data_IF_170142701461
#
_entry.id   IF_170142701461
#
_cell.length_a   1.000
_cell.length_b   1.000
_cell.length_c   1.000
_cell.angle_alpha   90.00
_cell.angle_beta   90.00
_cell.angle_gamma   90.00
#
_symmetry.space_group_name_H-M   'P 1'
#
loop_
_entity.id
_entity.type
_entity.pdbx_description
1 polymer ?
#
# COMPACT_ATOMS: atom_id res chain seq x y z
N UNK A 1 -35.83 41.43 28.97
CA UNK A 1 -35.80 41.08 26.98
C UNK A 1 -34.60 40.31 27.15
N UNK A 2 -33.86 39.13 27.25
CA UNK A 2 -32.66 38.14 26.98
C UNK A 2 -32.48 37.66 25.70
N UNK A 3 -32.40 37.82 24.56
CA UNK A 3 -32.75 37.33 23.00
C UNK A 3 -31.87 35.86 23.32
N UNK A 4 -32.60 34.85 23.41
CA UNK A 4 -32.60 33.55 23.61
C UNK A 4 -31.80 33.41 22.00
N UNK A 5 -30.14 33.30 22.02
CA UNK A 5 -29.55 33.09 20.62
C UNK A 5 -30.51 32.11 19.90
N UNK A 6 -30.90 31.38 18.44
CA UNK A 6 -31.19 30.10 18.12
C UNK A 6 -30.06 29.30 18.14
N UNK A 7 -30.05 27.69 19.02
CA UNK A 7 -29.57 26.59 18.95
C UNK A 7 -30.28 26.25 16.85
N UNK A 8 -29.23 26.29 16.39
CA UNK A 8 -29.07 26.25 15.17
C UNK A 8 -29.94 24.02 15.47
N UNK A 9 -30.95 24.06 14.51
CA UNK A 9 -31.57 22.83 14.52
C UNK A 9 -30.92 21.89 14.14
N UNK A 10 -30.82 21.01 15.08
CA UNK A 10 -30.39 19.23 14.73
C UNK A 10 -29.67 18.24 14.95
N UNK A 11 -28.40 19.32 15.09
CA UNK A 11 -27.21 18.16 15.21
C UNK A 11 -26.59 17.87 16.32
N UNK A 12 -26.51 16.10 16.29
CA UNK A 12 -26.69 15.46 17.59
C UNK A 12 -25.00 15.18 17.65
N UNK A 13 -24.29 16.15 18.48
CA UNK A 13 -22.28 15.85 18.03
C UNK A 13 -22.22 14.61 18.69
N UNK A 14 -22.89 13.99 19.75
CA UNK A 14 -22.21 12.88 20.06
C UNK A 14 -22.28 11.60 18.94
N UNK A 15 -23.87 11.55 18.34
CA UNK A 15 -23.87 10.45 17.42
C UNK A 15 -22.83 10.87 15.85
N UNK A 16 -22.44 12.19 15.40
CA UNK A 16 -21.53 12.41 14.93
C UNK A 16 -20.42 12.18 15.47
N UNK A 17 -19.55 12.40 16.30
CA UNK A 17 -18.65 11.93 16.63
C UNK A 17 -18.46 10.76 16.71
N UNK A 18 -19.01 10.09 16.93
CA UNK A 18 -19.25 8.33 16.95
C UNK A 18 -19.22 8.02 15.45
N UNK A 19 -20.05 8.42 14.49
CA UNK A 19 -19.89 8.37 12.82
C UNK A 19 -18.26 8.75 12.39
N UNK A 20 -17.89 9.97 12.81
CA UNK A 20 -16.39 9.99 12.77
C UNK A 20 -15.35 8.86 13.03
N UNK A 21 -15.77 8.05 14.04
CA UNK A 21 -14.51 7.59 14.81
C UNK A 21 -14.97 6.44 13.62
N UNK A 22 -16.31 6.04 13.45
CA UNK A 22 -16.51 4.89 12.60
C UNK A 22 -16.06 4.50 11.21
N UNK A 23 -15.89 5.63 10.66
CA UNK A 23 -15.38 6.17 9.26
C UNK A 23 -13.54 6.24 9.61
N UNK A 24 -13.32 6.69 10.74
CA UNK A 24 -11.77 6.04 11.46
C UNK A 24 -11.17 4.76 11.14
N UNK A 25 -12.21 3.83 12.04
CA UNK A 25 -12.04 2.59 12.25
C UNK A 25 -12.24 1.74 10.96
N UNK A 26 -12.79 2.39 9.83
CA UNK A 26 -12.92 1.64 8.69
C UNK A 26 -14.10 1.02 8.48
N UNK A 27 -15.09 1.45 9.20
CA UNK A 27 -16.43 0.90 9.57
C UNK A 27 -17.28 1.77 9.07
N UNK A 28 -17.56 2.33 8.31
CA UNK A 28 -18.80 4.02 8.09
C UNK A 28 -20.03 3.26 8.86
N UNK A 29 -20.82 4.60 9.34
CA UNK A 29 -22.13 3.90 9.93
C UNK A 29 -22.66 5.58 9.59
N UNK A 30 -24.25 5.66 9.32
CA UNK A 30 -25.05 6.46 8.78
C UNK A 30 -25.25 7.01 9.83
N UNK A 31 -25.13 8.65 10.10
CA UNK A 31 -25.55 9.21 11.37
C UNK A 31 -27.16 8.91 11.14
N UNK A 32 -27.96 9.16 10.56
CA UNK A 32 -29.36 9.10 10.66
C UNK A 32 -29.83 7.22 11.03
N UNK A 33 -29.30 6.67 10.43
CA UNK A 33 -29.39 5.09 10.92
C UNK A 33 -28.73 5.27 12.23
N UNK A 34 -27.84 5.43 13.01
CA UNK A 34 -27.35 5.26 14.51
C UNK A 34 -28.58 6.22 14.94
N UNK A 35 -28.96 7.30 14.63
CA UNK A 35 -29.90 7.88 15.64
C UNK A 35 -31.47 7.14 15.16
N UNK A 36 -31.66 6.65 14.59
CA UNK A 36 -33.08 5.56 14.32
C UNK A 36 -32.97 4.33 14.94
N UNK A 37 -31.79 3.71 14.90
CA UNK A 37 -31.55 2.57 15.62
C UNK A 37 -31.40 2.76 17.05
N UNK A 38 -30.86 3.82 17.61
CA UNK A 38 -30.83 4.44 18.92
C UNK A 38 -32.61 4.93 19.75
N UNK A 39 -33.39 5.29 19.07
CA UNK A 39 -34.85 5.31 19.07
C UNK A 39 -34.40 7.07 19.81
N UNK A 40 -33.90 8.38 19.50
CA UNK A 40 -33.72 9.41 19.89
C UNK A 40 -34.50 10.37 19.55
N UNK A 41 -35.55 10.02 18.18
CA UNK A 41 -36.25 11.22 17.75
C UNK A 41 -35.56 12.29 18.06
N UNK A 42 -35.96 13.61 18.48
CA UNK A 42 -35.76 15.34 18.85
C UNK A 42 -34.45 14.72 19.74
N UNK A 43 -34.24 13.78 20.69
CA UNK A 43 -33.17 14.29 21.99
C UNK A 43 -31.83 14.10 21.53
N UNK A 44 -30.77 14.61 21.58
CA UNK A 44 -29.56 14.46 21.76
C UNK A 44 -28.87 13.07 22.49
N UNK A 45 -28.07 12.07 21.53
CA UNK A 45 -27.29 11.22 22.41
C UNK A 45 -26.47 11.77 23.74
N UNK A 46 -26.62 10.84 24.86
CA UNK A 46 -25.72 10.54 25.83
C UNK A 46 -25.02 9.72 25.49
N UNK A 47 -23.86 10.24 26.69
CA UNK A 47 -22.75 8.82 26.92
C UNK A 47 -23.14 7.71 27.07
N UNK A 48 -24.39 7.21 27.38
CA UNK A 48 -24.53 5.51 27.61
C UNK A 48 -25.07 5.13 26.12
N UNK A 49 -25.65 6.16 25.23
CA UNK A 49 -26.61 5.91 24.21
C UNK A 49 -25.08 6.19 22.95
N UNK A 50 -24.19 6.79 23.56
CA UNK A 50 -22.92 6.63 22.26
C UNK A 50 -22.33 5.08 22.45
N UNK A 51 -22.23 4.64 23.93
CA UNK A 51 -21.78 3.14 24.05
C UNK A 51 -22.60 2.43 23.53
N UNK A 52 -23.84 2.66 23.98
CA UNK A 52 -25.11 1.43 23.09
C UNK A 52 -24.56 1.31 21.81
N UNK A 53 -25.13 2.69 20.73
CA UNK A 53 -25.06 3.14 19.68
C UNK A 53 -23.19 2.25 19.67
N UNK A 54 -22.10 1.75 19.85
CA UNK A 54 -21.07 1.36 19.19
C UNK A 54 -21.21 0.09 19.66
N UNK A 55 -21.82 -0.75 20.74
CA UNK A 55 -21.80 -2.48 20.75
C UNK A 55 -22.61 -2.38 19.48
N UNK A 56 -23.40 -2.00 19.39
CA UNK A 56 -24.90 -2.23 17.76
C UNK A 56 -24.05 -2.51 17.03
N UNK A 57 -22.77 -1.55 16.37
CA UNK A 57 -22.01 -1.70 15.70
C UNK A 57 -20.82 -2.47 16.28
N UNK A 58 -21.18 -3.26 16.54
CA UNK A 58 -19.91 -4.55 16.90
C UNK A 58 -19.02 -3.77 17.00
N UNK A 59 -18.83 -2.55 17.28
CA UNK A 59 -17.59 -1.79 18.05
C UNK A 59 -17.58 -2.29 20.14
N UNK A 60 -16.27 -2.18 20.32
CA UNK A 60 -16.11 -1.98 21.91
C UNK A 60 -15.87 -0.64 21.97
N UNK A 61 -16.60 0.11 23.12
CA UNK A 61 -16.96 1.23 23.71
C UNK A 61 -16.66 1.33 24.70
N UNK A 62 -15.87 2.19 25.75
CA UNK A 62 -16.29 2.40 27.16
C UNK A 62 -16.31 3.59 27.73
N UNK A 63 -16.83 3.95 28.70
CA UNK A 63 -16.41 5.29 29.23
C UNK A 63 -15.56 5.41 30.38
N UNK A 64 -14.37 6.17 30.20
CA UNK A 64 -13.52 6.77 31.38
C UNK A 64 -13.42 7.94 31.60
N UNK A 65 -12.87 8.45 32.85
CA UNK A 65 -12.03 9.50 33.64
C UNK A 65 -11.06 9.67 34.00
N UNK A 66 -10.44 10.03 32.41
CA UNK A 66 -8.91 10.01 32.62
C UNK A 66 -8.17 11.10 33.71
N UNK A 67 -7.33 11.18 34.36
CA UNK A 67 -6.76 12.64 34.86
C UNK A 67 -6.05 13.39 33.70
N UNK A 68 -6.30 14.87 33.78
CA UNK A 68 -5.73 15.45 33.02
C UNK A 68 -4.19 15.29 32.57
N UNK A 69 -3.16 15.01 33.68
CA UNK A 69 -1.93 14.85 33.00
C UNK A 69 -1.62 13.22 32.09
N UNK A 70 -2.66 12.42 31.61
CA UNK A 70 -3.10 11.15 31.42
C UNK A 70 -3.57 11.00 30.11
N UNK A 71 -3.87 12.09 29.81
CA UNK A 71 -4.26 12.28 28.48
C UNK A 71 -3.41 11.89 26.68
N UNK A 72 -2.12 12.30 27.21
CA UNK A 72 -1.30 11.92 26.35
C UNK A 72 -1.29 10.03 26.03
N UNK A 73 -1.42 9.83 26.88
CA UNK A 73 -1.38 8.28 27.08
C UNK A 73 -2.31 7.30 26.50
N UNK A 74 -3.70 7.96 25.92
CA UNK A 74 -4.68 7.81 25.87
C UNK A 74 -4.93 6.90 24.31
N UNK A 75 -5.67 6.26 23.83
CA UNK A 75 -5.83 5.17 22.76
C UNK A 75 -6.45 5.94 21.64
N UNK A 76 -5.81 7.28 21.56
CA UNK A 76 -6.61 8.46 20.51
C UNK A 76 -6.63 7.45 19.11
N UNK A 77 -7.18 7.85 17.91
CA UNK A 77 -8.42 8.91 18.52
C UNK A 77 -9.71 8.50 19.32
N UNK A 78 -10.56 9.23 20.24
CA UNK A 78 -11.63 9.20 21.05
C UNK A 78 -11.98 10.44 21.36
N UNK A 79 -13.44 10.03 21.75
CA UNK A 79 -14.56 10.83 21.76
C UNK A 79 -14.33 11.46 23.15
N UNK A 80 -14.18 13.11 23.69
CA UNK A 80 -14.38 14.06 24.32
C UNK A 80 -16.04 14.18 24.62
N UNK A 81 -16.19 14.38 26.12
CA UNK A 81 -17.33 15.45 26.74
C UNK A 81 -17.12 16.61 26.73
N UNK A 82 -17.75 17.53 26.38
CA UNK A 82 -16.96 18.93 26.69
C UNK A 82 -18.46 19.17 28.15
N UNK A 83 -17.65 20.69 28.72
CA UNK A 83 -18.50 21.16 29.69
C UNK A 83 -20.02 21.49 29.56
N UNK A 84 -20.55 21.67 28.03
CA UNK A 84 -21.98 21.98 27.53
C UNK A 84 -22.56 21.14 27.71
N UNK A 85 -22.09 19.57 27.64
CA UNK A 85 -22.67 18.69 27.37
C UNK A 85 -22.14 18.06 25.76
N UNK A 86 -21.88 19.27 24.94
CA UNK A 86 -21.88 18.42 23.67
C UNK A 86 -20.18 17.75 23.73
N UNK A 87 -20.64 16.51 22.21
CA UNK A 87 -18.72 15.80 22.26
C UNK A 87 -18.27 16.28 21.52
N UNK A 88 -16.91 15.90 21.17
CA UNK A 88 -15.94 16.22 20.21
C UNK A 88 -15.07 15.02 19.70
N UNK A 89 -14.11 15.07 18.96
CA UNK A 89 -13.53 13.82 18.52
C UNK A 89 -11.85 14.13 18.97
N UNK A 90 -11.08 13.91 19.78
CA UNK A 90 -9.71 13.95 20.42
C UNK A 90 -8.89 13.19 19.09
N UNK A 91 -8.43 14.27 17.88
CA UNK A 91 -7.69 12.98 16.78
C UNK A 91 -6.11 12.84 17.67
N UNK A 92 -5.47 14.09 17.89
CA UNK A 92 -4.34 13.85 18.16
C UNK A 92 -3.80 14.78 19.88
N UNK A 93 -3.08 14.05 20.56
CA UNK A 93 -2.46 14.98 21.73
C UNK A 93 -0.75 14.99 21.85
N UNK A 94 -0.11 16.00 21.95
CA UNK A 94 1.36 16.14 21.51
C UNK A 94 1.37 17.46 22.94
N UNK A 95 2.86 17.09 22.74
CA UNK A 95 3.18 18.06 24.38
C UNK A 95 3.25 19.46 24.29
N UNK A 96 1.98 20.34 24.56
CA UNK A 96 1.47 20.99 24.57
C UNK A 96 0.15 21.27 23.99
N UNK A 97 -0.04 20.91 22.72
CA UNK A 97 -1.44 21.08 21.71
C UNK A 97 -2.10 19.35 21.18
N UNK A 98 -3.16 20.01 21.20
CA UNK A 98 -4.33 18.98 20.84
C UNK A 98 -5.13 19.05 19.84
N UNK A 99 -5.36 18.08 19.20
CA UNK A 99 -6.24 18.28 17.88
C UNK A 99 -7.00 18.00 18.31
N UNK A 100 -8.63 18.41 17.71
CA UNK A 100 -9.70 18.62 18.33
C UNK A 100 -10.47 18.91 17.08
N UNK A 101 -11.36 18.12 16.92
CA UNK A 101 -12.28 17.74 15.56
C UNK A 101 -14.02 17.72 16.49
N UNK A 102 -14.67 18.98 16.44
CA UNK A 102 -15.28 19.60 16.44
C UNK A 102 -16.77 19.38 15.69
N UNK A 103 -17.75 18.36 15.53
CA UNK A 103 -19.29 18.61 14.89
C UNK A 103 -19.39 19.82 14.53
N UNK A 104 -19.39 20.60 15.00
CA UNK A 104 -20.07 21.79 14.84
C UNK A 104 -19.59 22.93 14.58
N UNK A 105 -18.13 22.81 14.49
CA UNK A 105 -17.13 23.65 13.77
C UNK A 105 -16.49 23.14 12.23
N UNK A 106 -16.81 21.60 12.28
CA UNK A 106 -16.56 20.79 10.67
C UNK A 106 -15.16 20.65 10.76
N UNK A 107 -14.12 21.86 10.94
CA UNK A 107 -12.80 21.85 11.13
C UNK A 107 -12.21 21.47 12.33
N UNK A 108 -11.29 20.94 11.81
CA UNK A 108 -9.90 19.96 12.93
C UNK A 108 -9.55 21.41 13.51
N UNK A 109 -9.45 21.55 14.88
CA UNK A 109 -8.58 22.49 15.70
C UNK A 109 -7.69 21.96 16.39
N UNK A 110 -6.48 23.16 15.96
CA UNK A 110 -5.48 22.89 16.99
C UNK A 110 -5.81 23.75 18.19
N UNK A 111 -5.74 23.27 19.24
CA UNK A 111 -5.86 24.20 20.40
C UNK A 111 -4.67 23.89 21.68
N UNK A 112 -4.29 24.80 22.15
CA UNK A 112 -3.58 24.67 23.24
C UNK A 112 -3.76 23.74 24.55
N UNK A 113 -3.16 23.11 25.11
CA UNK A 113 -3.46 22.12 26.54
C UNK A 113 -4.92 22.77 27.39
N UNK A 114 -4.44 24.14 27.52
CA UNK A 114 -4.92 24.89 28.98
C UNK A 114 -6.67 25.69 28.43
N UNK A 115 -6.58 25.70 27.28
CA UNK A 115 -7.85 25.93 26.12
C UNK A 115 -8.60 24.71 26.15
N UNK A 116 -7.81 23.63 26.19
CA UNK A 116 -8.73 22.32 25.84
C UNK A 116 -9.39 21.86 27.66
N UNK A 117 -8.12 22.13 28.07
CA UNK A 117 -9.01 21.50 29.63
C UNK A 117 -9.62 22.21 30.08
N UNK A 118 -10.05 23.77 29.81
CA UNK A 118 -11.53 24.82 30.07
C UNK A 118 -12.84 23.94 29.31
N UNK A 119 -12.41 23.17 28.16
CA UNK A 119 -13.51 22.61 27.08
C UNK A 119 -13.95 21.47 27.51
N UNK A 120 -13.06 20.88 28.39
CA UNK A 120 -13.43 19.27 28.78
C UNK A 120 -14.25 19.33 30.24
N UNK A 121 -15.34 18.58 29.87
CA UNK A 121 -15.81 18.28 30.96
C UNK A 121 -15.51 17.15 32.03
N UNK A 122 -14.20 16.56 31.57
CA UNK A 122 -13.79 15.44 32.00
C UNK A 122 -13.93 13.98 32.13
N UNK A 123 -15.17 13.58 30.56
CA UNK A 123 -15.36 12.04 30.52
C UNK A 123 -14.35 11.97 28.68
N UNK A 124 -14.42 10.75 28.88
CA UNK A 124 -13.62 10.77 27.40
C UNK A 124 -14.48 9.21 27.36
N UNK A 125 -14.55 8.71 25.69
CA UNK A 125 -15.39 7.35 25.51
C UNK A 125 -14.32 6.86 24.55
N UNK A 126 -13.73 5.64 24.77
CA UNK A 126 -12.83 5.15 24.28
C UNK A 126 -13.38 4.21 23.49
N UNK A 127 -13.69 4.33 21.93
CA UNK A 127 -13.90 3.54 20.86
C UNK A 127 -12.93 2.52 20.52
N UNK A 128 -13.25 1.42 19.58
CA UNK A 128 -12.11 0.77 18.97
C UNK A 128 -12.95 -0.63 18.16
N UNK A 129 -12.28 -1.03 17.34
CA UNK A 129 -12.91 -2.40 16.64
C UNK A 129 -12.41 -3.45 17.02
N UNK A 130 -12.62 -5.04 16.67
CA UNK A 130 -11.38 -6.12 17.40
C UNK A 130 -10.92 -6.01 15.88
N UNK A 131 -11.23 -5.58 14.67
CA UNK A 131 -10.58 -6.08 13.41
C UNK A 131 -9.20 -4.35 13.50
N UNK A 132 -9.72 -3.73 14.01
CA UNK A 132 -8.67 -2.35 14.43
C UNK A 132 -7.85 -2.19 15.15
N UNK A 133 -8.14 -2.91 16.11
CA UNK A 133 -6.83 -3.61 17.05
C UNK A 133 -5.89 -4.40 16.94
N UNK A 134 -6.17 -5.28 15.60
CA UNK A 134 -5.72 -6.59 15.62
C UNK A 134 -4.92 -6.30 14.37
N UNK A 135 -5.62 -4.63 13.86
CA UNK A 135 -4.79 -4.56 12.48
C UNK A 135 -3.82 -3.05 12.45
N UNK A 136 -3.72 -2.47 13.76
CA UNK A 136 -3.03 -1.17 13.69
C UNK A 136 -1.60 -1.85 14.02
N UNK A 137 -1.31 -3.27 14.40
CA UNK A 137 -0.01 -3.79 14.67
C UNK A 137 0.85 -4.82 13.50
N UNK A 138 -0.36 -4.29 12.36
CA UNK A 138 0.92 -4.65 10.94
C UNK A 138 1.16 -3.86 10.69
N UNK A 139 2.78 -3.57 10.93
CA UNK A 139 3.61 -3.01 9.56
C UNK A 139 2.87 -3.58 8.55
N UNK A 140 2.96 -2.56 7.38
CA UNK A 140 3.07 -3.53 6.24
C UNK A 140 3.96 -4.52 5.39
N UNK A 141 2.86 -5.76 5.70
CA UNK A 141 3.60 -6.97 5.83
C UNK A 141 3.24 -8.07 4.47
N UNK A 142 4.37 -8.02 3.55
CA UNK A 142 4.08 -8.83 2.79
C UNK A 142 4.02 -10.30 2.81
N UNK A 143 3.93 -10.63 4.04
CA UNK A 143 3.75 -11.99 4.45
C UNK A 143 2.35 -12.64 4.26
N UNK A 144 1.28 -11.64 3.66
CA UNK A 144 0.37 -12.54 2.96
C UNK A 144 -0.21 -13.26 1.47
N UNK A 145 1.01 -12.13 0.66
CA UNK A 145 1.81 -12.28 -0.42
C UNK A 145 2.18 -13.22 -0.79
N UNK A 146 3.19 -14.36 0.17
CA UNK A 146 3.81 -15.12 -0.13
C UNK A 146 3.49 -16.29 -0.25
N UNK A 147 2.03 -16.62 -0.21
CA UNK A 147 1.68 -17.84 -0.53
C UNK A 147 0.99 -18.12 -1.88
N UNK A 148 1.00 -17.24 -2.74
CA UNK A 148 0.21 -17.14 -3.50
C UNK A 148 1.29 -16.56 -4.96
N UNK A 149 2.28 -16.55 -4.51
CA UNK A 149 4.13 -16.92 -5.24
C UNK A 149 3.70 -18.34 -5.33
N UNK A 150 4.48 -18.52 -4.12
CA UNK A 150 4.72 -20.30 -3.75
C UNK A 150 3.50 -21.10 -4.46
N UNK A 151 2.20 -20.96 -5.44
CA UNK A 151 1.71 -21.75 -5.86
C UNK A 151 1.68 -21.60 -7.12
N UNK A 152 2.42 -20.77 -7.66
CA UNK A 152 3.14 -20.34 -9.28
C UNK A 152 4.46 -20.65 -9.53
N UNK A 153 5.26 -21.10 -8.78
CA UNK A 153 6.69 -20.89 -8.69
C UNK A 153 7.30 -22.15 -9.50
N UNK A 154 6.53 -22.90 -10.42
CA UNK A 154 7.28 -24.06 -11.20
C UNK A 154 7.29 -23.07 -12.64
N UNK A 155 6.00 -22.17 -13.17
CA UNK A 155 5.93 -21.23 -14.04
C UNK A 155 7.26 -20.28 -13.91
N UNK A 156 7.15 -19.57 -12.62
CA UNK A 156 8.30 -18.81 -12.73
C UNK A 156 10.18 -19.63 -12.49
N UNK A 157 10.05 -20.71 -12.07
CA UNK A 157 11.38 -21.55 -12.55
C UNK A 157 11.28 -21.08 -13.84
N UNK A 158 10.29 -22.37 -15.00
CA UNK A 158 10.71 -22.04 -16.18
C UNK A 158 11.08 -20.80 -17.11
N UNK A 159 11.00 -19.48 -16.76
CA UNK A 159 11.09 -18.68 -17.21
C UNK A 159 12.30 -17.84 -16.32
N UNK A 160 12.66 -18.39 -15.29
CA UNK A 160 13.58 -17.94 -14.32
C UNK A 160 15.05 -18.58 -15.31
N UNK A 161 15.22 -19.73 -15.98
CA UNK A 161 16.21 -20.70 -16.12
C UNK A 161 15.95 -19.83 -17.72
N UNK A 162 14.82 -20.08 -18.84
CA UNK A 162 14.82 -19.43 -19.47
C UNK A 162 15.46 -18.16 -19.50
N UNK A 163 15.88 -17.26 -18.67
CA UNK A 163 16.34 -15.80 -18.80
C UNK A 163 17.83 -16.54 -18.71
N UNK A 164 17.75 -17.04 -17.25
CA UNK A 164 18.84 -17.39 -16.80
C UNK A 164 20.26 -17.69 -18.69
N UNK A 165 19.81 -18.68 -19.10
CA UNK A 165 20.66 -18.99 -20.61
C UNK A 165 20.99 -17.93 -21.36
N UNK A 166 19.64 -17.38 -21.42
CA UNK A 166 20.04 -16.31 -22.54
C UNK A 166 20.89 -15.07 -21.86
N UNK A 167 20.68 -14.75 -20.52
CA UNK A 167 22.02 -14.12 -20.40
C UNK A 167 23.32 -13.96 -20.25
N UNK A 168 23.43 -15.64 -19.95
CA UNK A 168 24.24 -16.32 -19.98
C UNK A 168 25.18 -16.64 -21.78
N UNK A 169 24.38 -16.76 -22.43
CA UNK A 169 24.74 -17.02 -24.10
C UNK A 169 24.95 -15.38 -24.13
N UNK A 170 24.36 -13.96 -23.42
CA UNK A 170 25.09 -12.28 -23.99
C UNK A 170 26.03 -12.29 -23.76
N UNK A 171 27.05 -13.27 -22.38
CA UNK A 171 28.19 -12.66 -22.15
C UNK A 171 28.94 -13.65 -23.19
N UNK A 172 28.47 -14.11 -24.56
CA UNK A 172 29.07 -14.97 -24.85
C UNK A 172 30.18 -13.49 -26.19
N UNK A 173 29.12 -12.24 -26.44
CA UNK A 173 29.60 -11.88 -27.29
C UNK A 173 30.80 -11.14 -27.10
N UNK A 174 30.75 -10.62 -25.77
CA UNK A 174 32.01 -9.62 -25.43
C UNK A 174 33.69 -10.86 -25.30
N UNK A 175 33.25 -11.79 -25.32
CA UNK A 175 34.14 -12.93 -25.47
C UNK A 175 34.78 -13.17 -26.79
N UNK A 176 33.87 -12.96 -27.50
CA UNK A 176 34.40 -13.64 -28.87
C UNK A 176 34.30 -11.98 -29.72
N UNK A 177 34.26 -10.39 -29.23
CA UNK A 177 34.40 -9.65 -29.59
C UNK A 177 36.41 -9.42 -29.56
N UNK A 178 36.53 -9.62 -27.60
CA UNK A 178 37.92 -10.10 -27.25
C UNK A 178 38.75 -10.96 -28.51
N UNK A 179 38.47 -12.08 -28.90
CA UNK A 179 39.30 -13.29 -29.73
C UNK A 179 39.17 -12.31 -30.95
N UNK A 180 38.12 -11.82 -31.36
CA UNK A 180 38.45 -10.67 -32.50
C UNK A 180 39.54 -9.74 -32.37
N UNK A 181 39.91 -8.79 -31.80
CA UNK A 181 40.84 -8.18 -31.73
C UNK A 181 42.43 -8.83 -30.84
N UNK A 182 41.64 -9.70 -30.16
CA UNK A 182 43.32 -10.26 -30.13
C UNK A 182 44.20 -11.72 -30.73
N UNK A 183 43.06 -12.36 -31.37
CA UNK A 183 43.68 -13.56 -32.28
C UNK A 183 43.58 -12.88 -34.05
N UNK A 184 42.72 -12.38 -34.08
CA UNK A 184 42.20 -12.49 -35.57
C UNK A 184 42.89 -11.18 -36.13
N UNK A 185 42.56 -9.93 -35.51
CA UNK A 185 43.43 -9.13 -35.55
C UNK A 185 44.91 -8.65 -36.03
N UNK A 186 45.25 -9.47 -34.96
CA UNK A 186 46.87 -9.25 -34.13
C UNK A 186 47.29 -10.33 -35.35
N UNK A 187 46.62 -11.42 -35.64
CA UNK A 187 47.56 -12.39 -36.91
C UNK A 187 47.29 -12.37 -37.94
N UNK A 188 46.11 -12.11 -38.45
CA UNK A 188 45.67 -11.99 -40.04
C UNK A 188 44.92 -13.07 -40.15
N UNK A 189 44.77 -14.16 -38.77
CA UNK A 189 44.45 -15.13 -39.13
C UNK A 189 42.77 -15.52 -39.89
N UNK A 190 42.77 -15.28 -41.36
CA UNK A 190 41.11 -15.09 -41.64
C UNK A 190 40.53 -16.07 -41.37
N UNK A 191 41.26 -17.40 -41.19
CA UNK A 191 40.51 -19.14 -40.99
C UNK A 191 39.71 -19.16 -39.78
N UNK A 192 40.34 -18.52 -39.17
CA UNK A 192 39.57 -17.85 -37.22
C UNK A 192 38.74 -17.01 -37.48
N UNK A 193 38.85 -16.21 -38.26
CA UNK A 193 37.86 -15.28 -38.37
C UNK A 193 36.69 -15.72 -38.71
N UNK A 194 37.12 -17.14 -39.75
CA UNK A 194 35.57 -17.62 -40.87
C UNK A 194 34.71 -18.52 -39.69
N UNK A 195 35.69 -19.14 -38.64
CA UNK A 195 35.02 -19.86 -37.90
C UNK A 195 34.29 -19.28 -36.92
N UNK A 196 35.29 -18.01 -36.09
CA UNK A 196 34.33 -16.78 -34.91
C UNK A 196 33.14 -16.38 -35.50
N UNK A 197 33.03 -16.00 -36.97
CA UNK A 197 31.78 -15.54 -37.75
C UNK A 197 30.37 -16.52 -37.59
N UNK A 198 30.92 -17.71 -38.44
CA UNK A 198 29.95 -19.18 -38.38
C UNK A 198 29.51 -19.48 -36.96
N UNK A 199 30.44 -19.54 -35.71
CA UNK A 199 30.29 -19.67 -34.21
C UNK A 199 29.30 -18.31 -33.88
N UNK A 200 29.62 -17.27 -34.15
CA UNK A 200 28.53 -15.93 -33.88
C UNK A 200 27.10 -16.08 -34.51
N UNK A 201 27.25 -16.09 -35.89
CA UNK A 201 25.55 -16.43 -36.35
C UNK A 201 25.09 -17.50 -35.85
N UNK A 202 25.49 -18.56 -35.61
CA UNK A 202 24.70 -19.97 -34.55
C UNK A 202 24.35 -18.99 -33.07
N UNK A 203 25.46 -18.94 -32.77
CA UNK A 203 25.16 -18.47 -31.03
C UNK A 203 23.82 -16.69 -30.93
N UNK A 204 24.36 -16.23 -31.96
CA UNK A 204 23.46 -15.01 -32.32
C UNK A 204 22.36 -15.36 -32.42
N UNK A 205 21.93 -16.42 -33.34
CA UNK A 205 20.26 -17.09 -33.44
C UNK A 205 19.77 -18.07 -32.64
N UNK A 206 20.86 -18.53 -32.16
CA UNK A 206 20.04 -19.14 -30.29
C UNK A 206 19.70 -18.22 -29.52
N UNK A 207 20.43 -17.25 -29.48
CA UNK A 207 20.02 -16.31 -28.67
C UNK A 207 18.84 -15.33 -29.37
N UNK A 208 18.55 -14.88 -30.24
CA UNK A 208 17.19 -14.51 -30.84
C UNK A 208 15.86 -15.66 -30.21
N UNK A 209 16.34 -16.50 -31.06
CA UNK A 209 15.48 -17.94 -30.46
C UNK A 209 14.78 -17.99 -28.98
N UNK A 210 16.38 -17.90 -27.74
CA UNK A 210 15.40 -17.99 -26.56
C UNK A 210 14.87 -16.77 -25.95
N UNK A 211 15.19 -15.75 -26.37
CA UNK A 211 14.93 -14.51 -26.23
C UNK A 211 13.70 -14.57 -26.68
N UNK A 212 13.04 -14.52 -27.79
CA UNK A 212 11.56 -15.02 -28.52
C UNK A 212 10.92 -16.06 -27.63
N UNK A 213 11.70 -17.14 -27.11
CA UNK A 213 10.62 -18.14 -26.26
C UNK A 213 10.34 -17.67 -25.11
N UNK A 214 11.68 -16.32 -24.51
CA UNK A 214 11.48 -15.74 -22.99
C UNK A 214 10.20 -14.93 -22.76
N UNK A 215 9.90 -14.45 -23.94
CA UNK A 215 9.30 -13.48 -24.26
C UNK A 215 8.22 -13.33 -24.30
N UNK A 216 7.85 -14.83 -25.57
CA UNK A 216 6.26 -15.40 -25.50
C UNK A 216 5.80 -16.12 -23.92
N UNK A 217 6.51 -16.50 -23.71
CA UNK A 217 6.26 -17.36 -22.17
C UNK A 217 6.04 -15.92 -21.06
N UNK A 218 6.73 -15.37 -21.01
CA UNK A 218 6.36 -13.99 -19.99
C UNK A 218 4.71 -13.43 -20.57
N UNK A 219 4.39 -13.34 -21.89
CA UNK A 219 3.80 -12.17 -22.09
C UNK A 219 2.39 -13.65 -21.81
N UNK A 220 2.61 -14.64 -22.26
CA UNK A 220 1.46 -15.64 -21.87
C UNK A 220 1.59 -16.08 -20.45
N UNK A 221 1.73 -15.95 -19.41
CA UNK A 221 2.11 -15.86 -18.27
C UNK A 221 1.03 -14.60 -17.86
N UNK A 222 1.81 -13.07 -18.03
CA UNK A 222 1.21 -12.21 -18.02
C UNK A 222 -0.25 -12.37 -18.04
N UNK A 223 -0.29 -12.54 -19.12
CA UNK A 223 -1.88 -12.48 -19.72
C UNK A 223 -2.94 -13.35 -19.12
N UNK A 224 -2.88 -14.59 -19.14
CA UNK A 224 -3.15 -15.22 -17.73
C UNK A 224 -3.58 -14.68 -16.63
N UNK A 225 -2.68 -14.52 -16.02
CA UNK A 225 -2.75 -13.71 -14.51
C UNK A 225 -3.77 -12.72 -14.91
N UNK A 226 -3.63 -11.38 -15.75
CA UNK A 226 -4.61 -10.43 -16.27
C UNK A 226 -5.79 -11.06 -16.57
N UNK A 227 -6.46 -12.12 -17.14
CA UNK A 227 -7.96 -12.63 -17.82
C UNK A 227 -8.22 -13.40 -16.14
N UNK A 228 -7.50 -14.05 -15.48
CA UNK A 228 -8.06 -14.65 -14.30
C UNK A 228 -8.81 -13.16 -13.26
N UNK A 229 -7.56 -12.39 -12.92
CA UNK A 229 -7.61 -11.34 -12.35
C UNK A 229 -8.95 -10.64 -12.44
N UNK A 230 -8.99 -10.33 -13.67
CA UNK A 230 -9.77 -9.21 -14.58
C UNK A 230 -11.42 -9.92 -14.27
N UNK A 231 -11.40 -11.45 -14.69
CA UNK A 231 -12.46 -12.06 -14.39
C UNK A 231 -12.96 -12.35 -12.80
N UNK A 232 -12.45 -12.10 -11.57
CA UNK A 232 -12.62 -12.11 -10.39
C UNK A 232 -12.94 -10.81 -10.10
N UNK A 233 -12.60 -9.63 -10.43
CA UNK A 233 -13.09 -8.28 -10.16
C UNK A 233 -14.00 -7.72 -10.44
N UNK A 234 -14.32 -8.48 -11.94
CA UNK A 234 -15.66 -8.35 -12.74
C UNK A 234 -16.60 -8.83 -12.05
N UNK A 235 -16.46 -10.30 -11.77
CA UNK A 235 -17.57 -11.32 -10.87
C UNK A 235 -17.94 -10.35 -9.58
N UNK A 236 -16.96 -10.00 -8.92
CA UNK A 236 -16.91 -9.08 -8.00
C UNK A 236 -18.12 -7.84 -7.74
N UNK A 237 -17.91 -7.25 -8.93
CA UNK A 237 -18.50 -5.87 -8.98
C UNK A 237 -19.81 -6.40 -9.32
N UNK A 238 -20.13 -7.45 -9.96
CA UNK A 238 -21.51 -7.83 -10.94
C UNK A 238 -22.21 -8.47 -9.44
N UNK A 239 -21.29 -8.80 -8.74
CA UNK A 239 -22.16 -9.55 -7.30
C UNK A 239 -22.74 -8.38 -6.10
N UNK A 240 -22.35 -6.89 -6.50
CA UNK A 240 -22.56 -5.85 -5.05
C UNK A 240 -23.88 -5.43 -5.18
N UNK A 241 -25.19 -5.37 -4.16
CA UNK A 241 -26.28 -5.04 -4.42
C UNK A 241 -26.12 -3.35 -4.09
N UNK A 242 -27.04 -2.41 -5.26
CA UNK A 242 -27.58 -1.39 -6.02
C UNK A 242 -27.53 -0.35 -4.66
N UNK A 243 -27.86 -1.03 -3.54
CA UNK A 243 -27.42 0.45 -2.29
C UNK A 243 -25.97 0.79 -1.95
N UNK A 244 -24.94 -0.41 -2.54
CA UNK A 244 -23.45 0.25 -2.20
C UNK A 244 -23.29 1.34 -3.35
N UNK A 245 -23.70 1.05 -4.38
CA UNK A 245 -23.21 2.51 -5.39
C UNK A 245 -23.89 3.81 -5.16
N UNK A 246 -25.19 3.98 -4.50
CA UNK A 246 -25.56 4.91 -3.96
C UNK A 246 -25.24 6.17 -2.90
N UNK A 247 -24.30 5.62 -2.00
CA UNK A 247 -23.28 5.57 -1.00
C UNK A 247 -22.03 6.65 -0.94
N UNK A 248 -21.64 6.47 -2.14
CA UNK A 248 -20.29 6.43 -2.10
C UNK A 248 -19.88 7.31 -3.39
N UNK A 249 -19.31 7.95 -3.79
CA UNK A 249 -18.33 8.27 -5.04
C UNK A 249 -17.33 7.77 -5.28
N UNK A 250 -17.27 6.95 -6.65
CA UNK A 250 -17.20 6.14 -7.16
C UNK A 250 -15.88 5.74 -7.55
N UNK A 251 -14.63 6.59 -7.05
CA UNK A 251 -13.28 6.58 -7.08
C UNK A 251 -12.82 5.71 -6.36
N UNK A 252 -12.65 5.68 -4.98
CA UNK A 252 -12.13 5.85 -4.18
C UNK A 252 -11.61 4.25 -3.85
N UNK A 253 -12.53 3.79 -4.06
CA UNK A 253 -12.79 1.67 -4.02
C UNK A 253 -12.12 0.84 -5.42
N UNK A 254 -12.24 1.82 -6.25
CA UNK A 254 -11.47 1.51 -7.40
C UNK A 254 -10.33 1.77 -7.55
N UNK A 255 -9.67 3.35 -7.21
CA UNK A 255 -8.38 3.41 -6.79
C UNK A 255 -7.53 2.42 -6.24
N UNK A 256 -7.94 1.73 -5.13
CA UNK A 256 -7.49 0.83 -4.26
C UNK A 256 -7.53 -0.69 -4.68
N UNK A 257 -8.27 -0.84 -4.95
CA UNK A 257 -8.27 -2.38 -6.27
C UNK A 257 -7.28 -1.96 -7.18
N UNK A 258 -6.96 -0.54 -7.98
CA UNK A 258 -6.29 -0.58 -8.83
C UNK A 258 -4.75 -0.85 -8.54
N UNK A 259 -4.67 0.10 -7.27
CA UNK A 259 -3.17 -0.44 -6.31
C UNK A 259 -2.70 -1.78 -6.34
N UNK A 260 -3.95 -2.50 -5.47
CA UNK A 260 -3.58 -4.16 -5.63
C UNK A 260 -3.09 -4.62 -7.13
N UNK A 261 -4.01 -4.35 -7.86
CA UNK A 261 -3.14 -4.91 -9.19
C UNK A 261 -1.73 -4.51 -9.84
N UNK A 262 -1.42 -3.00 -9.20
CA UNK A 262 -0.42 -2.60 -9.93
C UNK A 262 0.86 -3.01 -8.77
N UNK A 263 0.71 -3.36 -7.21
CA UNK A 263 1.40 -4.02 -7.09
C UNK A 263 1.78 -5.00 -7.59
N UNK A 264 0.78 -6.04 -7.94
CA UNK A 264 0.28 -7.64 -8.75
C UNK A 264 1.44 -7.66 -9.89
N UNK A 265 0.62 -6.85 -10.53
CA UNK A 265 1.69 -6.35 -12.05
C UNK A 265 3.31 -6.32 -11.52
N UNK A 266 3.56 -5.37 -10.98
CA UNK A 266 4.82 -5.25 -10.67
C UNK A 266 5.59 -5.86 -10.13
N UNK A 267 4.66 -7.00 -9.54
CA UNK A 267 5.11 -8.25 -8.54
C UNK A 267 5.33 -9.46 -9.57
N UNK A 268 4.62 -9.37 -10.62
CA UNK A 268 4.27 -10.74 -11.23
C UNK A 268 5.20 -10.51 -12.93
N UNK A 269 5.37 -9.69 -13.48
CA UNK A 269 6.02 -9.04 -14.44
C UNK A 269 7.46 -8.04 -14.36
N UNK A 270 7.71 -7.16 -13.50
CA UNK A 270 8.78 -6.69 -13.60
C UNK A 270 9.73 -6.99 -12.04
N UNK A 271 9.36 -7.20 -11.23
CA UNK A 271 9.93 -7.88 -10.13
C UNK A 271 10.85 -8.98 -10.27
N UNK A 272 10.93 -9.85 -11.13
CA UNK A 272 11.43 -11.34 -11.54
C UNK A 272 12.62 -10.63 -12.84
N UNK A 273 12.41 -10.02 -13.72
CA UNK A 273 13.20 -9.65 -14.42
C UNK A 273 14.34 -8.61 -13.84
N UNK A 274 13.73 -7.57 -12.83
CA UNK A 274 14.70 -6.64 -11.91
C UNK A 274 15.51 -7.69 -11.18
N UNK A 275 14.81 -8.76 -10.56
CA UNK A 275 15.37 -9.80 -9.39
C UNK A 275 16.59 -10.41 -10.19
N UNK A 276 16.58 -10.98 -11.65
CA UNK A 276 17.25 -11.73 -12.51
C UNK A 276 18.15 -10.69 -13.10
N UNK A 277 18.20 -9.76 -13.66
CA UNK A 277 19.24 -8.08 -13.88
C UNK A 277 19.85 -8.12 -12.87
N UNK A 278 19.20 -7.98 -11.18
CA UNK A 278 20.30 -7.40 -10.70
C UNK A 278 21.24 -8.65 -10.34
N UNK A 279 20.76 -10.36 -9.98
CA UNK A 279 21.41 -11.22 -10.05
C UNK A 279 22.82 -11.63 -11.28
N UNK A 280 22.47 -11.21 -12.60
CA UNK A 280 23.37 -11.02 -13.46
C UNK A 280 24.32 -9.96 -13.18
N UNK A 281 24.26 -8.54 -13.09
CA UNK A 281 24.78 -7.63 -12.69
C UNK A 281 26.05 -8.10 -11.62
N UNK A 282 25.27 -8.62 -10.87
CA UNK A 282 26.55 -9.30 -10.14
C UNK A 282 27.95 -10.65 -10.86
N UNK A 283 26.89 -11.07 -11.75
CA UNK A 283 27.54 -12.35 -12.33
C UNK A 283 28.87 -11.59 -13.30
N UNK A 284 28.09 -10.62 -14.09
CA UNK A 284 28.99 -9.31 -14.79
C UNK A 284 30.24 -8.55 -14.25
N UNK A 285 29.79 -7.98 -12.98
CA UNK A 285 31.24 -7.33 -12.49
C UNK A 285 31.97 -8.56 -11.82
N UNK A 286 31.45 -9.15 -11.62
CA UNK A 286 32.70 -10.80 -11.20
C UNK A 286 33.31 -10.97 -12.86
N UNK A 287 32.80 -10.72 -13.80
CA UNK A 287 33.85 -11.42 -14.88
C UNK A 287 34.73 -10.22 -15.10
N UNK A 288 33.87 -8.41 -15.03
CA UNK A 288 34.53 -7.56 -15.25
C UNK A 288 35.66 -7.90 -14.23
N UNK A 289 35.80 -7.36 -12.98
CA UNK A 289 36.87 -7.81 -12.17
C UNK A 289 37.99 -9.11 -12.57
N UNK A 290 38.03 -10.05 -12.82
CA UNK A 290 38.85 -10.75 -13.24
C UNK A 290 39.48 -10.52 -14.43
N UNK A 291 38.87 -9.81 -15.25
CA UNK A 291 39.44 -9.25 -16.29
C UNK A 291 40.16 -7.83 -15.89
N UNK A 292 39.72 -7.18 -15.18
CA UNK A 292 41.06 -5.96 -14.48
C UNK A 292 39.94 -5.20 -13.37
N UNK A 293 40.36 -5.21 -12.46
CA UNK A 293 39.57 -4.94 -10.94
C UNK A 293 39.38 -3.22 -11.10
N UNK A 294 40.81 -2.64 -11.78
CA UNK A 294 40.52 -1.30 -11.87
C UNK A 294 39.58 -0.84 -12.84
N UNK A 295 39.33 -1.61 -14.36
CA UNK A 295 38.07 -1.08 -14.82
C UNK A 295 37.16 -1.21 -14.59
N UNK A 296 36.55 -2.26 -13.85
CA UNK A 296 35.96 -2.36 -13.08
C UNK A 296 34.92 -1.40 -12.21
N UNK A 297 36.11 -1.24 -11.12
CA UNK A 297 35.95 0.36 -10.60
C UNK A 297 35.24 1.60 -11.36
N UNK A 298 35.99 1.63 -12.51
CA UNK A 298 36.13 3.12 -12.98
C UNK A 298 34.75 3.15 -13.12
N UNK A 299 33.83 1.57 -14.14
CA UNK A 299 32.27 1.53 -14.24
C UNK A 299 31.43 1.60 -13.20
N UNK A 300 32.14 1.19 -11.91
CA UNK A 300 30.86 1.51 -10.47
C UNK A 300 30.92 2.90 -10.04
N UNK A 301 31.86 3.35 -10.50
CA UNK A 301 32.04 4.64 -9.91
C UNK A 301 30.94 5.68 -10.75
N UNK A 302 31.19 5.10 -12.60
CA UNK A 302 30.24 6.22 -13.02
C UNK A 302 28.75 5.43 -12.95
N UNK A 303 28.45 4.33 -12.69
CA UNK A 303 26.05 3.74 -12.29
C UNK A 303 25.19 5.10 -11.46
N UNK A 304 26.30 5.97 -10.57
CA UNK A 304 25.91 6.69 -9.90
C UNK A 304 25.35 8.31 -10.45
N UNK A 305 26.48 8.73 -11.19
CA UNK A 305 26.44 9.57 -12.58
C UNK A 305 25.23 9.47 -13.71
N UNK A 306 25.22 8.01 -13.67
CA UNK A 306 23.92 7.76 -14.46
C UNK A 306 22.50 8.27 -13.90
N UNK A 307 22.13 8.53 -12.05
CA UNK A 307 21.01 8.11 -11.46
C UNK A 307 20.61 9.46 -11.20
N UNK A 308 21.37 10.49 -11.40
CA UNK A 308 21.44 11.58 -10.98
C UNK A 308 21.01 12.50 -12.55
#
# INVERSE_FOLDING_TARGET
>A
MNSVTPIVAGLDSGVICLTLLTQYLRQPADPDAVRHDLGLGERVADRVDIVRAAKRLKLKARIVRPSPKRLDRLPLPVIVEKGDGSFAVLAAASAGKVLVQDPQVGAPQELTREAFETLWGGFVILVTSRAFAQGFSRRFDFSWFIPEIIRYRWIFAEVLLASFFVQLLGLISPIFFQLVIDKVLVHNGLTTLEVLVIGLSVVSMFEVLLTGLRTYTTIHTTSRIDVALGAKLFHHLLGLPIAYFEARQTGQTVARVHELENIRAFLTGSALTVLLDVLFLFVFLAVMYLYSGWLTLIVICSIPGYVI
#
